data_IF_346466956912
#
_entry.id   IF_346466956912
#
_cell.length_a   1.000
_cell.length_b   1.000
_cell.length_c   1.000
_cell.angle_alpha   90.00
_cell.angle_beta   90.00
_cell.angle_gamma   90.00
#
_symmetry.space_group_name_H-M   'P 1'
#
loop_
_entity.id
_entity.type
_entity.pdbx_description
1 polymer ?
#
# COMPACT_ATOMS: atom_id res chain seq x y z
N UNK A 1 18.72 10.42 8.40
CA UNK A 1 18.00 9.62 7.01
C UNK A 1 16.57 10.44 7.08
N UNK A 2 16.55 10.09 5.48
CA UNK A 2 15.16 10.99 4.98
C UNK A 2 14.43 9.86 4.36
N UNK A 3 12.75 9.50 4.91
CA UNK A 3 12.21 8.26 4.80
C UNK A 3 11.05 8.85 4.23
N UNK A 4 10.47 8.73 2.74
CA UNK A 4 9.46 8.22 2.31
C UNK A 4 8.46 6.99 2.85
N UNK A 5 7.12 7.02 3.55
CA UNK A 5 6.19 6.28 3.82
C UNK A 5 4.87 6.08 2.69
N UNK A 6 4.93 5.32 2.06
CA UNK A 6 3.41 5.31 1.49
C UNK A 6 2.60 4.45 2.44
N UNK A 7 1.29 4.61 3.01
CA UNK A 7 0.53 3.75 3.53
C UNK A 7 -0.98 3.90 2.32
N UNK A 8 -1.74 2.56 2.71
CA UNK A 8 -2.86 2.34 1.64
C UNK A 8 -4.07 2.80 2.54
N UNK A 9 -3.68 3.02 3.57
CA UNK A 9 -4.73 4.02 4.67
C UNK A 9 -4.22 4.87 5.71
N UNK A 10 -5.07 5.65 6.25
CA UNK A 10 -4.42 6.30 7.19
C UNK A 10 -3.95 5.43 8.71
N UNK A 11 -2.89 6.11 9.24
CA UNK A 11 -2.79 4.46 10.48
C UNK A 11 -3.78 5.65 11.71
N UNK A 12 -4.01 6.75 11.81
CA UNK A 12 -4.78 6.80 12.69
C UNK A 12 -5.93 7.89 11.99
N UNK A 13 -7.14 7.56 12.77
CA UNK A 13 -7.07 7.45 14.24
C UNK A 13 -7.18 5.40 14.02
N UNK A 14 -6.57 5.27 14.67
CA UNK A 14 -6.45 3.74 14.82
C UNK A 14 -7.83 2.65 15.24
N UNK A 15 -8.02 2.04 13.94
CA UNK A 15 -9.14 1.58 14.07
C UNK A 15 -8.92 0.09 13.75
N UNK A 16 -7.88 -0.33 13.80
CA UNK A 16 -7.62 -2.08 13.45
C UNK A 16 -5.99 -1.84 13.70
N UNK A 17 -5.83 -3.13 13.61
CA UNK A 17 -4.86 -3.94 14.16
C UNK A 17 -3.67 -3.55 12.49
N UNK A 18 -4.07 -3.14 11.60
CA UNK A 18 -3.32 -2.71 10.65
C UNK A 18 -2.77 -1.37 10.77
N UNK A 19 -3.45 -0.39 11.19
CA UNK A 19 -3.86 0.82 11.62
C UNK A 19 -2.35 1.14 12.74
N UNK A 20 -2.33 0.05 14.08
CA UNK A 20 -1.77 0.08 14.89
C UNK A 20 -0.52 -0.04 14.84
N UNK A 21 -0.11 -0.76 13.89
CA UNK A 21 1.52 -1.34 13.23
C UNK A 21 1.70 -0.01 12.34
N UNK A 22 1.22 0.91 11.55
CA UNK A 22 1.51 1.67 10.81
C UNK A 22 1.59 2.84 11.95
N UNK A 23 1.03 3.43 12.75
CA UNK A 23 1.32 4.12 13.58
C UNK A 23 2.59 3.69 14.14
N UNK A 24 2.54 2.33 15.39
CA UNK A 24 3.72 2.48 15.66
C UNK A 24 5.47 2.19 14.71
N UNK A 25 5.07 1.81 13.58
CA UNK A 25 6.35 2.23 12.81
C UNK A 25 6.61 3.94 13.01
N UNK A 26 5.18 4.68 12.48
CA UNK A 26 5.34 5.81 12.59
C UNK A 26 5.89 6.83 13.42
N UNK A 27 5.45 6.50 14.90
CA UNK A 27 6.22 7.03 15.91
C UNK A 27 7.59 6.17 16.05
N UNK A 28 8.00 4.86 15.97
CA UNK A 28 9.24 4.46 16.06
C UNK A 28 10.42 5.21 15.23
N UNK A 29 10.01 5.99 14.01
CA UNK A 29 10.55 6.36 12.76
C UNK A 29 11.11 8.17 13.17
N UNK A 30 9.87 8.56 13.97
CA UNK A 30 10.15 9.84 14.66
C UNK A 30 11.02 10.50 15.43
N UNK A 31 10.90 9.09 16.77
CA UNK A 31 11.83 8.96 17.65
C UNK A 31 13.79 8.57 17.50
N UNK A 32 13.84 8.15 16.33
CA UNK A 32 15.03 7.89 16.58
C UNK A 32 15.95 9.12 15.59
N UNK A 33 16.98 9.09 16.24
CA UNK A 33 18.18 10.36 16.18
C UNK A 33 18.43 10.81 14.92
N UNK A 34 18.96 9.43 14.21
CA UNK A 34 19.37 9.27 12.47
C UNK A 34 18.03 9.80 11.98
N UNK A 35 17.14 9.69 12.34
CA UNK A 35 15.99 10.06 10.87
C UNK A 35 15.75 11.29 11.16
N UNK A 36 15.98 12.53 10.11
CA UNK A 36 16.35 13.51 10.02
C UNK A 36 14.19 14.28 9.70
N UNK A 37 13.94 13.79 8.82
CA UNK A 37 12.72 13.96 7.98
C UNK A 37 11.72 12.21 7.52
N UNK A 38 10.34 12.45 7.86
CA UNK A 38 9.38 11.65 7.67
C UNK A 38 8.60 11.91 6.45
N UNK A 39 8.55 12.14 5.23
CA UNK A 39 7.18 12.16 4.39
C UNK A 39 6.43 11.26 4.46
N UNK A 40 5.13 11.00 5.08
CA UNK A 40 4.25 9.94 5.25
C UNK A 40 2.97 10.50 3.97
N UNK A 41 2.71 9.87 3.26
CA UNK A 41 1.82 9.55 2.44
C UNK A 41 0.92 8.62 2.53
N UNK A 42 -0.57 9.19 2.59
CA UNK A 42 -1.61 8.30 2.77
C UNK A 42 -3.04 7.58 1.61
N UNK A 43 -3.16 6.63 1.31
CA UNK A 43 -4.59 6.55 0.42
C UNK A 43 -5.57 6.87 1.44
N UNK A 44 -6.35 7.30 1.66
CA UNK A 44 -7.61 7.99 2.31
C UNK A 44 -9.15 7.35 1.33
N UNK A 45 -10.15 6.32 1.94
CA UNK A 45 -10.92 5.54 1.35
C UNK A 45 -11.70 6.29 2.42
N UNK A 46 -13.62 5.89 1.84
CA UNK A 46 -14.48 5.89 2.98
C UNK A 46 -14.56 5.59 4.12
N UNK A 47 -14.28 4.65 4.05
CA UNK A 47 -14.08 3.31 5.36
C UNK A 47 -12.82 3.71 6.36
N UNK A 48 -11.79 4.35 5.84
CA UNK A 48 -10.60 4.58 6.23
C UNK A 48 -10.45 6.88 5.74
N UNK A 49 -11.45 7.42 6.22
CA UNK A 49 -11.26 8.95 6.35
C UNK A 49 -9.84 9.20 6.73
N UNK A 50 -9.29 10.20 5.91
CA UNK A 50 -8.09 11.37 6.80
C UNK A 50 -8.58 12.39 7.68
N UNK A 51 -7.86 12.17 8.68
CA UNK A 51 -8.01 13.20 9.77
C UNK A 51 -7.12 13.66 10.57
N UNK A 52 -6.91 15.36 9.96
CA UNK A 52 -5.37 16.03 10.32
C UNK A 52 -5.10 15.72 11.51
N UNK A 53 -6.01 16.01 12.92
CA UNK A 53 -6.06 16.24 14.32
C UNK A 53 -5.50 15.09 14.55
N UNK A 54 -5.51 13.77 14.02
CA UNK A 54 -5.40 12.36 14.78
C UNK A 54 -3.87 12.15 14.68
N UNK A 55 -2.93 12.77 13.67
CA UNK A 55 -1.69 12.50 13.42
C UNK A 55 -0.59 13.30 14.36
N UNK A 56 0.49 12.80 14.93
CA UNK A 56 1.06 13.26 15.73
C UNK A 56 1.91 14.57 15.10
N UNK A 57 1.83 15.67 16.32
CA UNK A 57 2.58 16.84 15.62
C UNK A 57 4.14 16.54 15.79
N UNK A 58 4.86 16.98 14.78
CA UNK A 58 6.26 16.49 15.15
C UNK A 58 7.08 17.46 13.99
N UNK A 59 8.05 17.99 14.10
CA UNK A 59 8.75 19.01 13.23
C UNK A 59 9.65 18.02 11.53
N UNK A 60 9.57 16.33 12.45
CA UNK A 60 10.40 15.82 11.21
C UNK A 60 9.69 15.47 10.30
N UNK A 61 8.00 15.38 10.46
CA UNK A 61 6.87 14.70 9.75
C UNK A 61 6.07 15.52 9.17
N UNK A 62 6.18 15.17 7.70
CA UNK A 62 4.91 15.91 6.88
C UNK A 62 3.97 14.72 6.50
N UNK A 63 2.87 15.01 6.79
CA UNK A 63 1.75 13.87 6.03
C UNK A 63 0.96 14.82 5.06
N UNK A 64 1.28 13.25 3.82
CA UNK A 64 0.14 14.29 2.53
C UNK A 64 -0.62 13.26 1.97
N UNK A 65 -2.27 13.50 2.18
CA UNK A 65 -3.12 12.26 1.86
C UNK A 65 -3.94 12.40 0.71
N UNK A 66 -4.06 11.49 0.32
CA UNK A 66 -5.06 11.01 -1.28
C UNK A 66 -6.09 10.03 -1.19
N UNK A 67 -7.22 11.18 -1.31
CA UNK A 67 -8.57 10.31 -1.35
C UNK A 67 -8.76 9.40 -2.49
N UNK A 68 -9.21 8.13 -2.52
CA UNK A 68 -9.39 7.36 -3.35
C UNK A 68 -10.65 6.67 -3.08
N UNK A 69 -10.93 5.98 -4.48
CA UNK A 69 -12.51 5.76 -4.34
C UNK A 69 -12.02 4.25 -4.99
N UNK A 70 -12.37 3.44 -3.66
CA UNK A 70 -12.24 2.04 -4.02
C UNK A 70 -13.26 1.33 -3.60
N UNK A 71 -14.81 1.88 -4.26
CA UNK A 71 -16.08 1.09 -4.21
C UNK A 71 -15.76 -0.43 -5.66
N UNK A 72 -16.44 -0.95 -4.83
CA UNK A 72 -16.54 -2.57 -5.88
C UNK A 72 -17.68 -2.44 -6.77
N UNK A 73 -17.25 -2.48 -8.31
CA UNK A 73 -18.30 -2.84 -9.62
C UNK A 73 -18.26 -4.19 -10.02
N UNK A 74 -19.23 -4.75 -10.00
CA UNK A 74 -19.82 -6.22 -10.81
C UNK A 74 -18.71 -5.99 -12.11
N UNK A 75 -19.44 -5.05 -12.57
CA UNK A 75 -18.46 -5.00 -14.34
C UNK A 75 -16.84 -4.90 -14.06
N UNK A 76 -16.39 -4.02 -13.75
CA UNK A 76 -14.81 -4.30 -13.23
C UNK A 76 -14.53 -5.54 -12.47
N UNK A 77 -15.19 -6.09 -11.29
CA UNK A 77 -14.49 -7.43 -11.25
C UNK A 77 -14.90 -8.32 -12.46
N UNK A 78 -15.42 -8.48 -13.20
CA UNK A 78 -15.81 -9.23 -14.37
C UNK A 78 -14.67 -8.82 -15.12
N UNK A 79 -14.65 -7.71 -15.64
CA UNK A 79 -13.30 -7.42 -16.59
C UNK A 79 -11.87 -7.89 -16.18
N UNK A 80 -11.60 -7.93 -14.50
CA UNK A 80 -10.28 -8.11 -14.28
C UNK A 80 -10.40 -9.41 -14.21
N UNK A 81 -11.08 -10.25 -13.73
CA UNK A 81 -11.26 -11.62 -14.12
C UNK A 81 -10.25 -12.04 -15.51
N UNK A 82 -11.05 -11.06 -16.40
CA UNK A 82 -10.38 -11.75 -17.89
C UNK A 82 -9.09 -11.62 -18.12
N UNK A 83 -9.01 -10.45 -17.54
CA UNK A 83 -7.46 -9.66 -17.63
C UNK A 83 -6.52 -10.29 -16.62
N UNK A 84 -6.59 -11.03 -15.90
CA UNK A 84 -5.74 -12.17 -14.76
C UNK A 84 -5.13 -11.04 -14.19
N UNK A 85 -5.34 -9.46 -13.61
CA UNK A 85 -4.97 -8.64 -13.28
C UNK A 85 -5.92 -8.75 -11.61
N UNK A 86 -5.18 -8.86 -10.46
CA UNK A 86 -5.70 -8.25 -9.15
C UNK A 86 -6.80 -7.12 -9.07
N UNK A 87 -8.62 -7.14 -9.48
CA UNK A 87 -9.04 -5.87 -9.36
C UNK A 87 -8.93 -5.59 -7.76
N UNK A 88 -8.64 -6.05 -6.98
CA UNK A 88 -8.02 -5.43 -5.67
C UNK A 88 -7.17 -4.50 -5.40
N UNK A 89 -5.98 -4.82 -6.31
CA UNK A 89 -4.85 -3.83 -6.59
C UNK A 89 -5.08 -2.66 -7.39
N UNK A 90 -5.61 -3.21 -8.55
CA UNK A 90 -6.08 -2.09 -9.31
C UNK A 90 -6.67 -0.60 -8.97
N UNK A 91 -7.41 -0.72 -8.31
CA UNK A 91 -8.33 0.11 -7.48
C UNK A 91 -7.50 0.94 -6.52
N UNK A 92 -6.51 0.54 -6.19
CA UNK A 92 -5.38 1.37 -5.46
C UNK A 92 -4.56 2.26 -6.19
N UNK A 93 -4.47 1.78 -7.74
CA UNK A 93 -3.91 2.37 -8.80
C UNK A 93 -4.17 3.56 -9.11
N UNK A 94 -3.81 4.80 -9.04
CA UNK A 94 -3.85 6.26 -9.36
C UNK A 94 -3.04 6.95 -10.34
N UNK A 95 -2.94 7.31 -11.28
CA UNK A 95 -1.83 7.79 -12.42
C UNK A 95 -1.55 9.28 -11.61
N UNK A 96 -2.66 10.07 -11.26
CA UNK A 96 -2.36 11.72 -10.00
C UNK A 96 -1.76 11.51 -9.36
N UNK A 97 -1.91 10.13 -8.49
CA UNK A 97 -0.78 9.89 -7.23
C UNK A 97 0.57 9.12 -7.80
N UNK A 98 0.80 8.62 -8.36
CA UNK A 98 2.11 8.19 -9.52
C UNK A 98 2.61 9.37 -9.52
N UNK A 99 2.51 10.56 -10.21
CA UNK A 99 3.10 11.67 -11.01
C UNK A 99 3.44 12.54 -9.99
N UNK A 100 3.02 12.19 -8.50
CA UNK A 100 3.15 13.37 -7.34
C UNK A 100 3.71 12.41 -6.98
N UNK A 101 4.36 11.46 -6.72
CA UNK A 101 5.41 10.98 -5.80
C UNK A 101 6.56 10.63 -6.71
N UNK A 102 6.30 10.44 -8.26
CA UNK A 102 7.03 10.53 -9.21
C UNK A 102 8.20 12.04 -8.72
N UNK A 103 7.64 13.08 -9.21
CA UNK A 103 7.85 14.31 -9.16
C UNK A 103 8.69 14.70 -7.78
N UNK A 104 8.22 14.03 -6.21
CA UNK A 104 8.81 14.17 -5.29
C UNK A 104 10.54 13.63 -5.44
N UNK A 105 10.34 12.44 -5.32
CA UNK A 105 11.14 11.28 -5.57
C UNK A 105 12.99 11.50 -6.67
N UNK A 106 11.74 12.23 -7.84
CA UNK A 106 12.90 13.39 -8.30
C UNK A 106 13.57 14.44 -7.66
N UNK A 107 12.56 14.99 -7.21
CA UNK A 107 13.17 16.44 -6.59
C UNK A 107 13.86 16.52 -5.19
N UNK A 108 13.84 15.02 -4.25
CA UNK A 108 14.19 14.99 -3.01
C UNK A 108 15.07 13.68 -3.03
N UNK A 109 16.28 13.75 -2.21
CA UNK A 109 17.17 12.59 -2.16
C UNK A 109 16.64 12.15 -1.10
N UNK A 110 15.82 10.39 -1.21
CA UNK A 110 15.53 9.66 0.21
C UNK A 110 16.43 8.59 0.30
N UNK A 111 16.11 8.14 1.52
CA UNK A 111 17.45 7.48 1.70
C UNK A 111 16.42 5.54 1.49
N UNK A 112 15.37 5.58 2.40
CA UNK A 112 14.51 5.17 2.18
C UNK A 112 12.86 5.64 1.59
N UNK A 113 12.23 4.40 0.62
CA UNK A 113 10.83 4.82 0.22
C UNK A 113 10.50 3.23 1.06
N UNK A 114 9.18 3.37 2.43
CA UNK A 114 9.06 1.90 2.61
C UNK A 114 7.22 1.66 1.78
N UNK A 115 6.55 0.59 1.66
CA UNK A 115 5.78 0.47 1.25
C UNK A 115 4.60 -0.11 2.04
N UNK A 116 3.71 0.35 3.14
CA UNK A 116 3.01 -0.05 4.11
C UNK A 116 1.67 -0.82 3.24
N UNK A 117 2.40 -2.42 3.46
CA UNK A 117 0.68 -3.20 2.45
C UNK A 117 1.27 -3.64 0.92
N UNK A 118 0.87 -4.75 0.57
CA UNK A 118 0.12 -5.21 -0.81
C UNK A 118 0.23 -3.87 -1.73
N UNK A 119 -1.13 -3.02 -1.26
CA UNK A 119 -1.89 -1.97 -2.12
C UNK A 119 -1.27 -0.67 -2.36
N UNK A 120 0.00 -0.72 -1.23
CA UNK A 120 0.88 0.20 -1.48
C UNK A 120 1.66 0.26 -2.60
N UNK A 121 2.15 -1.01 -2.17
CA UNK A 121 3.30 -1.48 -2.77
C UNK A 121 3.13 -1.92 -4.47
N UNK A 122 2.06 -1.60 -4.71
CA UNK A 122 1.50 -1.40 -6.41
C UNK A 122 2.03 -0.27 -7.34
N UNK A 123 2.78 1.01 -6.46
CA UNK A 123 3.69 1.68 -7.01
C UNK A 123 4.67 1.76 -7.36
N UNK A 124 5.27 0.71 -6.54
CA UNK A 124 7.01 0.44 -6.41
C UNK A 124 7.68 0.35 -7.45
N UNK A 125 7.25 -0.52 -8.53
CA UNK A 125 7.85 -0.59 -9.71
C UNK A 125 7.97 0.67 -10.90
N UNK A 126 6.96 1.51 -10.58
CA UNK A 126 6.73 2.78 -11.28
C UNK A 126 7.69 3.82 -10.93
N UNK A 127 7.67 3.74 -9.89
CA UNK A 127 8.71 4.97 -8.88
C UNK A 127 9.80 4.32 -8.87
N UNK A 128 10.53 3.06 -9.11
CA UNK A 128 11.71 2.88 -8.61
C UNK A 128 12.81 3.68 -9.74
N UNK A 129 12.87 3.78 -11.22
CA UNK A 129 13.03 4.56 -11.69
C UNK A 129 13.62 6.29 -11.33
N UNK A 130 13.11 6.63 -10.78
CA UNK A 130 13.16 7.69 -10.13
C UNK A 130 13.65 8.23 -8.71
N UNK A 131 14.42 7.26 -8.00
CA UNK A 131 14.90 7.25 -6.63
C UNK A 131 15.85 6.36 -6.65
N UNK A 132 16.90 6.51 -5.88
CA UNK A 132 18.24 5.44 -5.87
C UNK A 132 18.25 5.42 -4.31
N UNK A 133 16.78 5.89 -3.91
CA UNK A 133 16.43 4.63 -2.28
C UNK A 133 16.36 2.97 -2.33
N UNK A 134 17.07 3.15 -0.98
CA UNK A 134 16.04 1.69 -0.39
C UNK A 134 14.74 1.36 -0.22
N UNK A 135 14.30 0.96 -1.33
CA UNK A 135 12.85 0.36 -1.22
C UNK A 135 12.16 -0.82 -0.64
N UNK A 136 11.38 -0.35 0.65
CA UNK A 136 11.26 -1.85 1.13
C UNK A 136 9.65 -1.99 1.30
N UNK A 137 9.08 -3.15 1.32
CA UNK A 137 7.60 -3.69 1.76
C UNK A 137 7.63 -4.45 3.22
N UNK A 138 6.36 -3.82 3.27
CA UNK A 138 6.31 -4.01 5.09
C UNK A 138 4.83 -4.41 4.91
N UNK A 139 4.72 -5.75 4.99
CA UNK A 139 3.90 -7.07 4.91
C UNK A 139 2.87 -6.80 6.16
N UNK A 140 2.15 -6.25 6.18
CA UNK A 140 0.74 -6.66 7.50
C UNK A 140 0.34 -7.78 7.66
N UNK A 141 -0.07 -8.58 6.67
CA UNK A 141 -0.79 -9.68 6.24
C UNK A 141 -0.30 -10.70 5.16
N UNK A 142 -0.37 -11.70 4.54
CA UNK A 142 -0.65 -12.40 3.68
C UNK A 142 -1.98 -12.70 2.93
N UNK A 143 -2.09 -11.39 1.67
CA UNK A 143 -3.45 -11.19 1.55
C UNK A 143 -3.87 -12.10 0.54
N UNK A 144 -3.11 -13.14 -0.13
CA UNK A 144 -3.56 -14.34 -0.74
C UNK A 144 -4.55 -15.35 0.26
N UNK A 145 -3.64 -15.51 1.19
CA UNK A 145 -4.27 -16.75 1.85
C UNK A 145 -5.85 -16.03 2.72
N UNK A 146 -6.08 -14.63 3.16
CA UNK A 146 -7.12 -13.95 3.67
C UNK A 146 -8.10 -14.57 2.90
N UNK A 147 -8.00 -14.00 1.82
CA UNK A 147 -9.29 -14.61 0.86
C UNK A 147 -9.25 -16.25 -0.03
N UNK A 148 -8.40 -16.82 0.30
CA UNK A 148 -8.20 -18.16 0.14
C UNK A 148 -9.39 -18.92 1.27
N UNK A 149 -8.69 -18.60 2.22
CA UNK A 149 -9.69 -18.99 3.89
C UNK A 149 -11.08 -18.52 3.73
N UNK A 150 -11.18 -17.61 3.12
CA UNK A 150 -12.74 -16.85 3.23
C UNK A 150 -13.42 -18.07 2.08
N UNK A 151 -12.88 -17.88 0.91
CA UNK A 151 -13.09 -18.61 -0.27
C UNK A 151 -13.39 -20.39 0.35
N UNK A 152 -12.93 -20.94 1.32
CA UNK A 152 -13.37 -22.23 2.06
C UNK A 152 -14.39 -22.06 2.56
N UNK A 153 -14.71 -20.96 3.37
CA UNK A 153 -16.02 -20.94 4.30
C UNK A 153 -17.05 -20.48 3.29
N UNK A 154 -17.25 -20.30 2.21
CA UNK A 154 -18.13 -19.47 1.41
C UNK A 154 -18.86 -20.72 0.78
N UNK A 155 -20.47 -20.82 1.50
CA UNK A 155 -21.04 -21.70 0.83
C UNK A 155 -21.47 -21.48 -0.56
N UNK A 156 -21.66 -20.62 -1.15
CA UNK A 156 -22.38 -20.23 -2.37
C UNK A 156 -21.17 -20.11 -3.98
N UNK A 157 -21.07 -21.05 -4.41
CA UNK A 157 -20.37 -21.78 -5.37
C UNK A 157 -19.62 -20.95 -6.20
N UNK A 158 -20.63 -19.96 -6.82
CA UNK A 158 -20.15 -18.50 -8.27
C UNK A 158 -19.29 -17.57 -7.04
N UNK A 159 -19.45 -17.36 -5.47
CA UNK A 159 -19.00 -16.25 -4.91
C UNK A 159 -17.29 -17.55 -4.38
N UNK A 160 -17.42 -18.78 -4.12
CA UNK A 160 -16.36 -18.85 -3.68
C UNK A 160 -15.23 -19.55 -4.92
N UNK A 161 -15.89 -19.80 -6.31
CA UNK A 161 -15.20 -19.67 -7.29
C UNK A 161 -14.69 -18.36 -7.44
N UNK A 162 -15.08 -17.18 -7.26
CA UNK A 162 -14.64 -15.87 -7.96
C UNK A 162 -13.46 -15.38 -6.46
N UNK A 163 -13.79 -15.84 -5.11
CA UNK A 163 -12.76 -15.96 -4.08
C UNK A 163 -11.16 -16.00 -4.34
N UNK A 164 -11.39 -17.63 -5.13
CA UNK A 164 -10.48 -18.47 -5.36
C UNK A 164 -9.35 -17.67 -6.37
N UNK A 165 -10.07 -17.55 -7.55
CA UNK A 165 -9.49 -16.74 -8.44
C UNK A 165 -8.95 -14.81 -7.72
N UNK A 166 -9.40 -14.62 -7.05
CA UNK A 166 -9.17 -13.49 -6.51
C UNK A 166 -7.97 -13.62 -5.27
N UNK A 167 -8.02 -14.57 -4.89
CA UNK A 167 -6.30 -15.20 -3.94
C UNK A 167 -5.24 -15.85 -5.11
N UNK A 168 -5.87 -16.47 -5.78
CA UNK A 168 -4.53 -16.89 -6.85
C UNK A 168 -4.06 -15.11 -7.65
N UNK A 169 -4.96 -14.33 -8.27
CA UNK A 169 -3.77 -13.22 -8.63
C UNK A 169 -3.45 -12.53 -7.25
N UNK A 170 -3.94 -12.23 -6.42
CA UNK A 170 -3.29 -11.90 -5.44
C UNK A 170 -1.45 -12.13 -4.58
N UNK A 171 -1.71 -13.62 -5.09
CA UNK A 171 -0.68 -14.61 -4.81
C UNK A 171 0.07 -14.40 -5.57
N UNK A 172 -0.02 -14.15 -6.92
CA UNK A 172 0.58 -14.23 -7.98
C UNK A 172 1.54 -12.23 -8.01
N UNK A 173 0.85 -11.49 -6.93
CA UNK A 173 1.25 -10.03 -6.90
C UNK A 173 2.31 -9.97 -6.06
N UNK A 174 1.61 -10.74 -4.84
CA UNK A 174 2.68 -10.34 -3.95
C UNK A 174 4.14 -11.54 -4.14
N UNK A 175 4.26 -12.64 -5.04
CA UNK A 175 5.45 -13.01 -5.35
C UNK A 175 6.16 -12.00 -6.62
N UNK A 176 5.13 -10.91 -7.46
CA UNK A 176 5.73 -10.52 -7.79
C UNK A 176 7.18 -9.32 -8.03
N UNK A 177 6.49 -8.80 -6.35
CA UNK A 177 6.97 -7.73 -5.40
C UNK A 177 8.62 -8.54 -5.50
N UNK A 178 8.50 -9.51 -5.02
CA UNK A 178 9.73 -10.46 -4.06
C UNK A 178 10.60 -10.61 -5.93
N UNK A 179 10.41 -10.82 -6.91
CA UNK A 179 11.10 -11.08 -7.56
C UNK A 179 12.72 -9.78 -8.06
N UNK A 180 13.52 -10.54 -8.18
CA UNK A 180 15.21 -9.06 -8.12
C UNK A 180 14.66 -9.08 -9.66
N UNK A 181 14.29 -10.05 -11.06
CA UNK A 181 13.78 -9.88 -11.91
C UNK A 181 13.42 -8.53 -12.43
N UNK A 182 12.19 -7.80 -11.44
CA UNK A 182 11.26 -6.54 -11.42
C UNK A 182 11.78 -5.55 -10.52
N UNK A 183 12.93 -5.28 -10.31
CA UNK A 183 12.75 -4.78 -9.24
C UNK A 183 12.86 -4.78 -7.56
N UNK A 184 13.26 -6.25 -7.39
CA UNK A 184 12.73 -6.41 -5.92
C UNK A 184 12.69 -5.32 -5.22
N UNK A 185 11.99 -6.06 -3.99
CA UNK A 185 11.89 -4.65 -2.81
C UNK A 185 12.89 -5.75 -1.68
N UNK A 186 13.70 -4.67 -0.90
CA UNK A 186 13.71 -5.61 0.47
C UNK A 186 13.14 -5.66 1.38
N UNK A 187 13.40 -7.21 2.08
CA UNK A 187 12.93 -6.88 3.30
C UNK A 187 13.06 -6.16 4.77
#
# INVERSE_FOLDING_TARGET
LKILVLSHKPPYPILDGGCLAMARLLEDLLSLKQVAQVHYHTLATAKHPFEAEAFPVNEKLSVQHYPIRTNVTLVGAGISLLKQESYNLKRFKNQAILQQLQKELKNDDFDFVIFESLFAAVYARSLRPYSKAKFIYRAHNIEHQIWKDLAVNTKFILKKWYLQQLAYSLKWAERSIWSEDQGGLDL
#
